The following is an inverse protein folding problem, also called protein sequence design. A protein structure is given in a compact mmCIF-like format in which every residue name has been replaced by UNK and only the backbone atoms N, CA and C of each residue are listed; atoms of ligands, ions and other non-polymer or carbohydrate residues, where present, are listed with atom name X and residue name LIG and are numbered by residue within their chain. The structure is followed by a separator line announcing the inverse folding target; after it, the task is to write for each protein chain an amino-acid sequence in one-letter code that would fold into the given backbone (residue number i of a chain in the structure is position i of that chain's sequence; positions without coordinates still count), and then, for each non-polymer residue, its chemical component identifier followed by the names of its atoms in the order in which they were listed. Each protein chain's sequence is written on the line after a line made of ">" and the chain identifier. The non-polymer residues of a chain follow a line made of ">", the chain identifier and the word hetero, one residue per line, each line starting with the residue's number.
data_IF_014801917457
#
_entry.id   IF_014801917457
#
_cell.length_a   1.000
_cell.length_b   1.000
_cell.length_c   1.000
_cell.angle_alpha   90.00
_cell.angle_beta   90.00
_cell.angle_gamma   90.00
#
_symmetry.space_group_name_H-M   'P 1'
#
loop_
_entity.id
_entity.type
_entity.pdbx_description
1 polymer ?
#
# COMPACT_ATOMS: atom_id res chain seq x y z
N UNK A 1 19.90 3.49 -5.06
CA UNK A 1 19.86 4.84 -4.48
C UNK A 1 18.98 6.05 -4.72
N UNK A 2 17.93 6.06 -3.74
CA UNK A 2 17.32 7.17 -4.25
C UNK A 2 17.66 8.59 -5.13
N UNK A 3 16.91 8.87 -5.30
CA UNK A 3 16.83 10.19 -6.28
C UNK A 3 17.58 11.88 -5.30
N UNK A 4 16.64 11.43 -3.82
CA UNK A 4 16.90 12.59 -2.95
C UNK A 4 17.32 12.32 -1.57
N UNK A 5 18.13 11.08 -2.00
CA UNK A 5 19.33 10.90 -1.00
C UNK A 5 20.70 11.59 -0.86
N UNK A 6 20.99 12.40 0.35
CA UNK A 6 22.28 13.58 0.26
C UNK A 6 23.42 12.68 0.79
N UNK A 7 24.13 13.07 1.20
CA UNK A 7 25.47 12.70 1.61
C UNK A 7 25.26 13.58 3.37
N UNK A 8 26.21 13.35 4.07
CA UNK A 8 26.31 13.95 5.25
C UNK A 8 26.28 15.21 5.12
N UNK A 9 27.39 15.35 4.11
CA UNK A 9 28.20 16.99 3.94
C UNK A 9 26.89 17.49 2.87
N UNK A 10 25.67 17.20 2.78
CA UNK A 10 24.86 18.14 2.00
C UNK A 10 24.46 17.70 0.44
N UNK A 11 25.62 16.68 -0.04
CA UNK A 11 25.41 16.67 -1.52
C UNK A 11 24.19 15.60 -2.30
N UNK A 12 23.70 16.19 -3.17
CA UNK A 12 22.43 15.58 -4.04
C UNK A 12 23.25 14.54 -4.05
N UNK A 13 23.46 13.35 -3.87
CA UNK A 13 24.50 11.84 -4.35
C UNK A 13 23.40 11.27 -5.23
N UNK A 14 21.79 10.92 -4.79
CA UNK A 14 21.49 10.53 -5.98
C UNK A 14 20.89 11.36 -7.00
N UNK A 15 20.91 12.51 -7.15
CA UNK A 15 20.42 13.04 -8.14
C UNK A 15 21.98 13.63 -9.24
N UNK A 16 23.06 13.18 -8.73
CA UNK A 16 24.38 13.33 -9.43
C UNK A 16 24.39 11.91 -9.95
N UNK A 17 24.22 10.55 -9.75
CA UNK A 17 24.27 9.64 -9.72
C UNK A 17 23.02 9.25 -11.31
N UNK A 18 22.38 10.10 -10.91
CA UNK A 18 21.08 10.07 -12.05
C UNK A 18 21.64 10.82 -13.19
N UNK A 19 22.29 11.79 -13.32
CA UNK A 19 22.85 13.12 -14.43
C UNK A 19 23.96 11.98 -14.79
N UNK A 20 24.26 11.17 -13.91
CA UNK A 20 25.96 10.40 -14.47
C UNK A 20 25.30 9.10 -15.30
N UNK A 21 23.95 8.67 -15.18
CA UNK A 21 23.45 7.79 -16.37
C UNK A 21 22.74 8.34 -17.29
N UNK A 22 22.37 9.21 -17.36
CA UNK A 22 21.87 9.66 -17.83
C UNK A 22 22.89 10.25 -19.34
N UNK A 23 24.01 10.74 -19.02
CA UNK A 23 25.15 11.13 -19.91
C UNK A 23 26.01 9.87 -20.20
N UNK A 24 25.50 8.98 -19.69
CA UNK A 24 26.53 7.60 -20.02
C UNK A 24 26.64 7.33 -21.57
N UNK A 25 26.20 7.49 -22.43
CA UNK A 25 26.62 8.00 -24.43
C UNK A 25 27.91 8.96 -24.67
N UNK A 26 27.50 9.89 -23.44
CA UNK A 26 29.12 11.67 -23.75
C UNK A 26 30.02 11.11 -22.31
N UNK A 27 30.12 10.06 -22.10
CA UNK A 27 31.10 10.18 -20.69
C UNK A 27 32.50 10.17 -21.47
N UNK A 28 33.54 10.49 -20.95
CA UNK A 28 34.67 9.65 -21.34
C UNK A 28 35.05 8.41 -20.90
N UNK A 29 35.75 7.59 -21.87
CA UNK A 29 35.97 6.25 -21.09
C UNK A 29 36.27 5.86 -19.90
N UNK A 30 37.32 6.72 -19.50
CA UNK A 30 38.15 6.34 -18.13
C UNK A 30 37.06 6.71 -17.26
N UNK A 31 36.06 8.06 -17.24
CA UNK A 31 34.87 8.25 -16.29
C UNK A 31 34.33 7.01 -15.85
N UNK A 32 33.86 6.56 -17.13
CA UNK A 32 32.74 4.87 -17.24
C UNK A 32 33.65 4.02 -16.70
N UNK A 33 34.99 3.76 -16.90
CA UNK A 33 35.65 2.87 -15.92
C UNK A 33 35.42 3.05 -14.10
N UNK A 34 36.11 4.34 -13.78
CA UNK A 34 35.53 4.83 -12.52
C UNK A 34 34.28 5.01 -11.93
N UNK A 35 33.19 4.46 -12.70
CA UNK A 35 31.61 4.50 -12.53
C UNK A 35 31.44 2.93 -12.01
N UNK A 36 31.60 2.27 -13.24
CA UNK A 36 31.67 0.79 -13.26
C UNK A 36 32.51 -0.08 -11.91
N UNK A 37 33.68 0.02 -11.66
CA UNK A 37 34.28 0.11 -10.81
C UNK A 37 33.81 0.28 -8.94
N UNK A 38 32.54 1.13 -9.14
CA UNK A 38 31.69 1.30 -7.93
C UNK A 38 31.11 -0.43 -7.31
N UNK A 39 31.66 -0.53 -6.02
CA UNK A 39 30.40 -1.82 -5.91
C UNK A 39 28.80 -1.45 -5.99
N UNK A 40 27.86 -2.39 -6.72
CA UNK A 40 26.62 -1.89 -6.85
C UNK A 40 26.66 -1.09 -7.66
N UNK A 41 27.38 -0.43 -9.08
CA UNK A 41 27.07 0.42 -10.08
C UNK A 41 26.19 -0.23 -10.87
N UNK A 42 25.76 0.26 -11.56
CA UNK A 42 24.75 -0.27 -12.42
C UNK A 42 23.97 1.00 -13.61
N UNK A 43 24.19 0.71 -14.98
CA UNK A 43 24.48 1.82 -16.20
C UNK A 43 22.81 1.60 -16.43
N UNK A 44 22.10 0.85 -15.41
CA UNK A 44 20.75 0.58 -15.80
C UNK A 44 20.03 2.22 -15.58
N UNK A 45 19.61 3.08 -16.72
CA UNK A 45 18.58 4.32 -16.49
C UNK A 45 17.49 3.86 -15.65
N UNK A 46 17.18 4.99 -14.70
CA UNK A 46 15.94 5.10 -14.32
C UNK A 46 14.64 5.06 -15.70
N UNK A 47 14.49 4.70 -16.53
CA UNK A 47 14.19 5.19 -17.95
C UNK A 47 12.76 5.73 -17.01
N UNK A 48 12.43 6.77 -17.10
CA UNK A 48 11.38 8.35 -17.41
C UNK A 48 11.11 7.35 -18.65
N UNK A 49 9.95 6.43 -18.92
CA UNK A 49 9.48 6.55 -20.70
C UNK A 49 10.09 4.66 -20.99
N UNK A 50 9.99 3.83 -20.66
CA UNK A 50 9.94 2.46 -20.74
C UNK A 50 8.69 1.95 -19.89
N UNK A 51 7.88 2.15 -20.40
CA UNK A 51 6.96 1.02 -19.93
C UNK A 51 7.11 -0.28 -19.78
N UNK A 52 7.47 -0.70 -17.83
CA UNK A 52 7.80 -2.10 -18.06
C UNK A 52 6.88 -2.93 -18.40
N UNK A 53 7.45 -3.80 -18.88
CA UNK A 53 6.40 -5.13 -19.63
C UNK A 53 5.08 -5.38 -18.18
N UNK A 54 3.95 -5.59 -18.44
CA UNK A 54 3.40 -6.11 -17.28
C UNK A 54 3.86 -7.39 -16.69
N UNK A 55 4.57 -8.47 -17.15
CA UNK A 55 5.21 -9.90 -16.71
C UNK A 55 6.16 -9.00 -15.50
N UNK A 56 7.11 -8.09 -16.00
CA UNK A 56 8.08 -7.53 -14.92
C UNK A 56 7.56 -6.62 -14.11
N UNK A 57 6.42 -6.13 -14.25
CA UNK A 57 5.78 -5.36 -12.88
C UNK A 57 4.59 -6.63 -11.86
N UNK A 58 4.23 -7.26 -12.64
CA UNK A 58 3.53 -8.80 -11.72
C UNK A 58 4.93 -9.37 -11.16
N UNK A 59 5.74 -9.70 -11.35
CA UNK A 59 7.37 -9.61 -10.64
C UNK A 59 7.69 -9.25 -9.68
N UNK A 60 7.28 -7.75 -9.65
CA UNK A 60 7.69 -6.67 -8.48
C UNK A 60 6.93 -6.84 -7.40
N UNK A 61 5.36 -6.99 -7.66
CA UNK A 61 4.17 -7.35 -7.12
C UNK A 61 4.21 -9.05 -6.13
N UNK A 62 4.98 -9.61 -6.65
CA UNK A 62 4.79 -10.93 -6.28
C UNK A 62 6.28 -10.90 -5.21
N UNK A 63 7.22 -10.24 -5.49
CA UNK A 63 8.33 -10.07 -4.64
C UNK A 63 8.18 -9.27 -3.44
N UNK A 64 7.09 -8.36 -3.48
CA UNK A 64 6.56 -7.59 -2.57
C UNK A 64 5.27 -8.10 -1.50
N UNK A 65 5.10 -9.24 -2.51
CA UNK A 65 3.65 -10.01 -1.43
C UNK A 65 4.30 -11.22 -0.51
N UNK A 66 5.32 -11.71 -1.45
CA UNK A 66 6.68 -12.95 -0.78
C UNK A 66 7.07 -12.09 0.87
N UNK A 67 7.47 -10.84 0.68
CA UNK A 67 8.10 -10.08 1.42
C UNK A 67 6.98 -9.50 2.77
N UNK A 68 6.35 -8.88 2.01
CA UNK A 68 5.56 -8.34 3.24
C UNK A 68 4.09 -9.50 3.59
N UNK A 69 4.09 -10.43 3.44
CA UNK A 69 3.01 -11.74 3.46
C UNK A 69 1.72 -11.10 2.97
N UNK A 70 1.22 -9.86 2.19
CA UNK A 70 0.54 -9.28 1.53
C UNK A 70 0.43 -8.92 0.13
N UNK A 71 -0.60 -8.29 -0.11
CA UNK A 71 -0.13 -7.56 -1.38
C UNK A 71 -1.11 -6.04 -1.58
N UNK A 72 -1.13 -6.11 -0.03
CA UNK A 72 -1.54 -4.20 0.04
C UNK A 72 -0.81 -3.12 -0.35
N UNK A 73 -0.30 -3.05 -0.95
CA UNK A 73 0.64 -2.07 -1.73
C UNK A 73 0.58 -0.42 -1.78
N UNK A 74 1.01 0.16 -0.67
CA UNK A 74 0.50 1.29 -0.27
C UNK A 74 0.77 2.65 -1.50
N UNK A 75 -0.37 2.96 -1.86
CA UNK A 75 -0.35 3.84 -3.23
C UNK A 75 0.71 4.74 -4.02
N UNK A 76 1.50 5.47 -2.49
CA UNK A 76 2.46 5.83 -3.08
C UNK A 76 3.79 5.39 -2.98
N UNK A 77 3.80 3.98 -2.64
CA UNK A 77 5.32 3.05 -2.90
C UNK A 77 5.99 3.11 -4.15
N UNK A 78 6.81 2.92 -3.78
CA UNK A 78 7.89 2.73 -4.69
C UNK A 78 9.25 1.40 -4.44
N UNK A 79 9.62 1.04 -5.60
CA UNK A 79 10.42 0.00 -5.10
C UNK A 79 11.56 0.72 -5.38
N UNK A 80 13.02 0.08 -4.73
CA UNK A 80 14.10 1.00 -4.64
C UNK A 80 14.79 1.67 -5.78
N UNK A 81 14.04 0.77 -6.79
CA UNK A 81 14.61 1.72 -8.23
C UNK A 81 13.47 2.59 -8.64
N UNK A 82 12.50 3.18 -8.28
CA UNK A 82 11.69 4.13 -7.99
C UNK A 82 10.62 4.04 -8.81
N UNK A 83 10.47 2.57 -9.44
CA UNK A 83 9.00 1.74 -10.01
C UNK A 83 7.88 2.48 -8.93
N UNK A 84 6.28 2.86 -9.29
CA UNK A 84 5.09 3.05 -8.19
C UNK A 84 4.63 2.14 -8.65
N UNK A 85 4.82 1.09 -7.59
CA UNK A 85 4.19 -0.08 -7.52
C UNK A 85 2.98 -0.48 -7.00
N UNK A 86 2.24 0.65 -6.53
CA UNK A 86 1.47 0.71 -5.55
C UNK A 86 0.57 1.44 -6.47
N UNK A 87 0.74 2.60 -7.24
CA UNK A 87 -0.01 2.85 -8.18
C UNK A 87 -0.31 1.87 -9.50
N UNK A 88 0.50 1.54 -9.92
CA UNK A 88 0.66 0.05 -10.99
C UNK A 88 -0.39 -0.69 -10.37
N UNK A 89 -0.09 -1.19 -9.51
CA UNK A 89 -1.38 -2.57 -8.22
C UNK A 89 -2.63 -1.66 -8.68
N UNK A 90 -2.88 -0.80 -7.85
CA UNK A 90 -4.42 0.29 -8.03
C UNK A 90 -4.83 0.24 -9.51
N UNK A 91 -4.19 0.58 -10.41
CA UNK A 91 -4.68 0.57 -11.85
C UNK A 91 -4.92 -1.08 -12.03
N UNK A 92 -4.40 -2.04 -11.66
CA UNK A 92 -4.62 -3.51 -12.18
C UNK A 92 -6.21 -3.69 -11.29
N UNK A 93 -6.54 -3.51 -10.14
CA UNK A 93 -7.47 -3.29 -9.83
C UNK A 93 -8.90 -2.78 -10.74
N UNK A 94 -8.62 -1.30 -10.84
CA UNK A 94 -9.66 -0.31 -11.78
C UNK A 94 -9.80 -1.02 -12.60
N UNK A 95 -8.53 -2.20 -13.22
CA UNK A 95 -9.01 -2.37 -14.85
C UNK A 95 -9.33 -3.66 -15.06
N UNK A 96 -9.84 -4.52 -13.75
CA UNK A 96 -10.31 -5.81 -13.37
C UNK A 96 -11.20 -6.12 -14.97
N UNK A 97 -12.36 -5.63 -14.94
CA UNK A 97 -13.16 -5.74 -16.17
C UNK A 97 -12.21 -5.96 -17.26
N UNK A 98 -11.36 -4.97 -17.58
CA UNK A 98 -10.81 -4.80 -18.93
C UNK A 98 -9.19 -5.36 -19.13
N UNK A 99 -8.86 -6.28 -17.86
CA UNK A 99 -8.22 -7.59 -17.65
C UNK A 99 -7.94 -8.47 -18.93
N UNK A 100 -7.27 -9.00 -19.43
CA UNK A 100 -7.29 -10.64 -19.85
C UNK A 100 -7.20 -11.24 -19.17
N UNK A 101 -8.41 -12.57 -19.45
CA UNK A 101 -8.05 -13.57 -18.39
C UNK A 101 -6.69 -13.96 -17.23
N UNK A 102 -5.84 -14.55 -18.71
CA UNK A 102 -4.31 -14.83 -18.26
C UNK A 102 -3.81 -13.69 -17.31
N UNK A 103 -4.00 -12.45 -17.37
CA UNK A 103 -3.08 -11.45 -15.98
C UNK A 103 -4.42 -11.12 -14.95
N UNK A 104 -5.76 -12.07 -15.10
CA UNK A 104 -6.74 -11.41 -14.04
C UNK A 104 -6.10 -13.00 -12.97
N UNK A 105 -6.15 -14.34 -13.53
CA UNK A 105 -5.46 -15.73 -12.93
C UNK A 105 -3.99 -15.40 -12.35
N UNK A 106 -3.54 -14.54 -13.07
CA UNK A 106 -2.11 -14.31 -12.26
C UNK A 106 -2.00 -13.81 -11.35
N UNK A 107 -2.97 -12.60 -11.43
CA UNK A 107 -2.89 -11.25 -9.81
C UNK A 107 -3.52 -12.36 -8.93
N UNK A 108 -4.39 -13.12 -9.12
CA UNK A 108 -5.27 -14.09 -8.18
C UNK A 108 -4.20 -15.16 -7.19
N UNK A 109 -3.64 -15.61 -8.31
CA UNK A 109 -2.72 -16.42 -7.81
C UNK A 109 -1.29 -16.30 -6.70
N UNK A 110 -1.21 -14.60 -6.56
CA UNK A 110 -1.10 -14.32 -5.62
C UNK A 110 -1.47 -14.07 -3.83
N UNK A 111 -0.36 -14.61 -3.34
CA UNK A 111 -1.32 -14.69 -2.10
C UNK A 111 -1.48 -13.25 -1.50
N UNK A 112 -3.07 -13.49 -0.66
CA UNK A 112 -3.30 -12.22 0.05
C UNK A 112 -3.77 -11.16 -1.28
N UNK A 113 -4.04 -11.65 -2.42
CA UNK A 113 -4.46 -10.58 -3.61
C UNK A 113 -5.61 -10.39 -3.26
N UNK A 114 -6.40 -9.23 -3.22
CA UNK A 114 -7.49 -8.93 -3.69
C UNK A 114 -8.06 -7.55 -4.43
N UNK A 115 -8.94 -7.41 -5.34
CA UNK A 115 -9.33 -6.90 -6.28
C UNK A 115 -10.08 -5.12 -5.79
N UNK A 116 -10.93 -5.74 -4.78
CA UNK A 116 -11.04 -4.92 -3.05
C UNK A 116 -10.48 -4.67 -1.49
N UNK A 117 -9.11 -4.20 -1.74
CA UNK A 117 -8.57 -4.67 -0.46
C UNK A 117 -9.00 -3.73 0.60
N UNK A 118 -9.92 -2.37 0.48
CA UNK A 118 -10.58 -1.70 1.31
C UNK A 118 -11.58 -2.32 1.64
N UNK A 119 -12.52 -3.14 1.24
CA UNK A 119 -13.51 -3.50 1.20
C UNK A 119 -13.78 -4.40 2.26
N UNK A 120 -12.17 -5.17 1.49
CA UNK A 120 -12.02 -6.44 2.74
C UNK A 120 -10.94 -5.85 4.32
N UNK A 121 -10.59 -4.81 4.24
CA UNK A 121 -10.50 -4.50 5.23
C UNK A 121 -11.36 -3.92 6.11
N UNK A 122 -12.27 -3.52 5.81
CA UNK A 122 -13.62 -2.70 6.03
C UNK A 122 -14.02 -4.17 7.04
N UNK A 123 -14.49 -5.48 6.07
CA UNK A 123 -15.31 -6.29 6.86
C UNK A 123 -14.31 -7.24 7.50
N UNK A 124 -13.14 -7.09 7.31
CA UNK A 124 -12.16 -7.48 8.86
C UNK A 124 -12.18 -6.82 10.23
N UNK A 125 -12.66 -5.23 9.84
CA UNK A 125 -12.86 -4.63 10.96
C UNK A 125 -14.49 -4.85 11.47
N UNK A 126 -15.41 -4.77 10.64
CA UNK A 126 -16.33 -5.26 11.36
C UNK A 126 -16.74 -6.14 12.03
N UNK A 127 -16.44 -7.26 11.33
CA UNK A 127 -16.34 -8.96 11.85
C UNK A 127 -15.52 -8.83 12.95
N UNK A 128 -15.07 -7.83 13.58
CA UNK A 128 -13.72 -8.02 15.03
C UNK A 128 -15.02 -7.23 16.11
N UNK A 129 -15.21 -5.71 15.60
CA UNK A 129 -16.57 -5.46 16.24
C UNK A 129 -17.79 -6.70 16.24
N UNK A 130 -17.99 -7.01 15.55
CA UNK A 130 -19.20 -7.91 15.60
C UNK A 130 -18.91 -9.34 16.98
N UNK A 131 -17.82 -9.50 17.03
CA UNK A 131 -17.59 -10.31 17.52
C UNK A 131 -17.35 -9.78 19.26
N UNK A 132 -17.28 -8.39 19.15
CA UNK A 132 -16.86 -7.83 20.35
C UNK A 132 -18.10 -7.30 21.02
N UNK A 133 -19.12 -7.00 20.07
CA UNK A 133 -20.77 -6.66 20.54
C UNK A 133 -21.30 -8.01 21.04
N UNK A 134 -20.92 -9.23 20.54
CA UNK A 134 -21.55 -10.68 20.65
C UNK A 134 -21.16 -11.21 22.31
N UNK A 135 -19.58 -10.64 22.39
CA UNK A 135 -19.05 -11.04 24.03
C UNK A 135 -19.28 -9.92 24.85
N UNK A 136 -19.55 -8.68 24.43
CA UNK A 136 -19.67 -8.23 25.74
C UNK A 136 -20.88 -7.20 25.56
N UNK A 137 -22.48 -7.33 24.89
CA UNK A 137 -23.06 -6.53 24.64
C UNK A 137 -23.46 -5.43 24.64
N UNK A 138 -22.39 -4.76 24.24
CA UNK A 138 -22.45 -3.57 23.62
C UNK A 138 -21.40 -3.08 22.33
N UNK A 139 -21.39 -1.81 22.16
CA UNK A 139 -20.42 -1.41 21.02
C UNK A 139 -19.22 -0.15 21.64
N UNK A 140 -19.16 -0.32 22.49
CA UNK A 140 -18.19 0.69 23.70
C UNK A 140 -17.08 0.38 24.02
N UNK A 141 -16.24 0.07 22.18
CA UNK A 141 -14.61 -0.13 22.24
C UNK A 141 -13.80 0.77 22.73
N UNK A 142 -13.39 0.74 23.98
CA UNK A 142 -11.52 1.94 24.19
C UNK A 142 -10.83 1.68 23.17
N UNK A 143 -10.74 3.01 23.04
CA UNK A 143 -9.85 4.03 21.73
C UNK A 143 -8.18 2.56 21.51
N UNK A 144 -7.68 2.24 22.74
CA UNK A 144 -6.30 1.65 22.78
C UNK A 144 -6.86 0.24 22.72
N UNK A 145 -7.88 -0.66 22.33
CA UNK A 145 -8.20 -1.55 22.09
C UNK A 145 -7.63 -2.70 21.18
N UNK A 146 -7.30 -3.47 22.07
CA UNK A 146 -7.02 -4.22 20.49
C UNK A 146 -6.54 -5.93 20.97
N UNK A 147 -7.35 -6.67 19.64
CA UNK A 147 -8.22 -8.10 19.91
C UNK A 147 -6.68 -8.88 20.46
N UNK A 148 -6.85 -10.18 20.28
CA UNK A 148 -6.63 -11.00 20.42
C UNK A 148 -4.57 -11.01 19.87
N UNK A 149 -5.30 -11.05 17.84
CA UNK A 149 -4.09 -10.75 16.85
C UNK A 149 -3.94 -9.89 16.82
N UNK A 150 -4.05 -8.65 17.48
CA UNK A 150 -3.28 -7.12 17.81
C UNK A 150 -3.95 -6.04 16.73
N UNK A 151 -5.24 -6.06 16.11
CA UNK A 151 -5.98 -5.37 15.84
C UNK A 151 -6.48 -4.72 16.46
N UNK A 152 -6.00 -3.22 15.93
CA UNK A 152 -6.44 -1.82 16.80
C UNK A 152 -7.96 -1.72 16.78
N UNK A 153 -8.89 -2.24 16.83
CA UNK A 153 -10.78 -2.15 17.32
C UNK A 153 -10.99 -1.07 17.49
N UNK A 154 -10.61 -0.36 18.36
CA UNK A 154 -10.80 0.42 18.90
C UNK A 154 -10.11 1.64 18.48
N UNK A 155 -9.53 1.84 17.31
CA UNK A 155 -8.96 3.31 16.64
C UNK A 155 -9.83 2.84 15.45
N UNK A 156 -10.42 1.18 14.79
CA UNK A 156 -11.37 1.43 13.71
C UNK A 156 -12.38 1.90 13.67
N UNK A 157 -13.25 1.67 15.05
CA UNK A 157 -14.21 2.29 15.43
C UNK A 157 -14.62 3.47 15.85
N UNK A 158 -13.79 4.40 16.23
CA UNK A 158 -13.54 5.60 16.25
C UNK A 158 -13.77 6.72 15.33
N UNK A 159 -12.66 5.63 14.04
CA UNK A 159 -12.98 6.36 12.48
C UNK A 159 -14.19 6.08 11.95
N UNK A 160 -14.91 4.66 12.20
CA UNK A 160 -16.03 4.48 11.77
C UNK A 160 -17.25 5.84 11.87
N UNK A 161 -17.38 6.01 13.78
CA UNK A 161 -18.13 7.33 14.10
C UNK A 161 -17.64 8.57 13.21
N UNK A 162 -16.40 8.81 13.25
CA UNK A 162 -15.81 10.08 12.43
C UNK A 162 -16.17 10.38 10.65
N UNK A 163 -16.32 9.23 10.23
CA UNK A 163 -16.61 9.24 8.92
C UNK A 163 -18.19 8.60 8.32
N UNK A 164 -18.85 8.97 9.73
CA UNK A 164 -20.26 8.65 9.36
C UNK A 164 -20.83 9.40 8.25
N UNK A 165 -20.70 10.84 7.78
CA UNK A 165 -20.73 11.94 6.84
C UNK A 165 -20.85 10.87 5.37
N UNK A 166 -19.61 10.34 5.42
CA UNK A 166 -18.65 10.09 3.78
C UNK A 166 -18.78 8.56 4.09
N UNK A 167 -19.57 7.82 4.66
CA UNK A 167 -20.37 6.50 4.74
C UNK A 167 -20.98 6.08 3.99
N UNK A 168 -21.20 5.20 2.82
CA UNK A 168 -21.98 4.27 2.31
C UNK A 168 -23.07 4.04 2.85
N UNK A 169 -24.26 3.88 2.45
CA UNK A 169 -25.86 3.79 2.93
C UNK A 169 -25.40 1.80 3.66
N UNK A 170 -24.54 1.20 3.23
CA UNK A 170 -24.81 -0.14 2.89
C UNK A 170 -23.89 -0.55 4.63
N UNK A 171 -22.58 0.39 4.95
CA UNK A 171 -22.18 0.38 5.74
C UNK A 171 -22.54 0.85 7.14
N UNK A 172 -23.13 1.67 6.96
CA UNK A 172 -23.92 2.45 7.96
C UNK A 172 -25.30 1.47 8.65
N UNK A 173 -25.70 1.05 7.61
CA UNK A 173 -27.06 -0.31 8.18
C UNK A 173 -25.98 -1.43 8.48
N UNK A 174 -25.30 -2.21 8.12
CA UNK A 174 -24.32 -2.78 8.55
C UNK A 174 -23.70 -2.73 10.18
N UNK A 175 -23.47 -1.56 10.46
CA UNK A 175 -22.95 -0.73 11.83
C UNK A 175 -24.24 -0.91 12.92
N UNK A 176 -25.02 0.15 12.55
CA UNK A 176 -26.64 0.02 13.50
C UNK A 176 -27.19 -0.89 13.40
N UNK A 177 -27.35 -2.53 12.42
CA UNK A 177 -27.73 -3.52 13.16
C UNK A 177 -26.72 -4.14 14.35
N UNK A 178 -26.06 -3.55 14.87
CA UNK A 178 -25.15 -4.62 15.57
C UNK A 178 -25.77 -3.74 16.83
N UNK A 179 -25.32 -4.79 18.19
CA UNK A 179 -26.27 -4.57 19.33
C UNK A 179 -25.50 -3.78 20.27
N UNK A 180 -25.85 -2.42 20.91
CA UNK A 180 -25.40 -1.22 21.32
C UNK A 180 -24.76 -0.22 20.51
N UNK A 181 -24.43 -0.54 19.09
CA UNK A 181 -24.39 0.37 18.15
C UNK A 181 -24.51 1.83 18.42
N UNK A 182 -23.78 2.85 18.46
CA UNK A 182 -24.19 4.00 18.62
C UNK A 182 -23.30 5.02 17.85
N UNK A 183 -23.48 6.53 17.23
CA UNK A 183 -22.70 6.79 16.53
C UNK A 183 -21.70 7.90 17.00
N UNK A 184 -23.26 8.52 18.11
CA UNK A 184 -22.03 9.62 19.34
C UNK A 184 -23.11 9.18 20.46
N UNK A 185 -22.05 9.01 21.70
CA UNK A 185 -22.79 9.08 22.98
C UNK A 185 -22.58 10.88 23.31
N UNK A 186 -24.19 10.64 23.35
CA UNK A 186 -24.29 12.11 23.93
C UNK A 186 -23.66 12.03 25.34
N UNK A 187 -23.16 13.07 25.23
CA UNK A 187 -22.14 13.33 26.63
C UNK A 187 -23.41 13.63 27.97
N UNK A 188 -23.19 13.06 29.38
CA UNK A 188 -24.32 12.85 30.29
C UNK A 188 -24.15 14.42 30.30
N UNK A 189 -25.36 15.27 30.31
CA UNK A 189 -25.95 16.18 30.93
C UNK A 189 -25.39 16.18 32.30
N UNK A 190 -25.22 17.00 33.02
CA UNK A 190 -24.96 16.74 34.33
C UNK A 190 -24.48 18.41 34.36
#
# INVERSE_FOLDING_TARGET
>A
MPANYRTADGHRLGTWVSTQRERATNLSPERKARLEALPGWSWALRTVGKRKAWNEWFQLLKHFTEREGHANVPQDFKTADGYRLGNWASKQRLAFDNLSPERRARLESLPAWSWNPLAEKWDRGFRYLKNFTDREGHARVPQDYKTADGYRLGTWVDHQRKNINTMSPERKALLEALTGWVWRFRGRDE
#
